data_IF_495163567743
#
_entry.id   IF_495163567743
#
_cell.length_a   1.000
_cell.length_b   1.000
_cell.length_c   1.000
_cell.angle_alpha   90.00
_cell.angle_beta   90.00
_cell.angle_gamma   90.00
#
_symmetry.space_group_name_H-M   'P 1'
#
loop_
_entity.id
_entity.type
_entity.pdbx_description
1 polymer ?
#
# COMPACT_ATOMS: atom_id res chain seq x y z
N UNK A 1 26.82 -5.10 -0.10
CA UNK A 1 25.13 -5.74 -0.53
C UNK A 1 24.16 -5.20 0.86
N UNK A 2 24.39 -6.02 2.21
CA UNK A 2 23.69 -6.36 3.11
C UNK A 2 23.69 -5.39 3.82
N UNK A 3 24.38 -4.59 3.90
CA UNK A 3 24.37 -2.98 4.92
C UNK A 3 23.62 -2.40 3.81
N UNK A 4 23.91 -1.59 2.43
CA UNK A 4 22.44 -1.41 1.33
C UNK A 4 21.46 -1.17 1.64
N UNK A 5 21.41 -2.48 1.72
CA UNK A 5 19.52 -3.89 1.56
C UNK A 5 19.28 -3.00 2.70
N UNK A 6 19.73 -2.83 3.90
CA UNK A 6 19.26 -2.59 5.11
C UNK A 6 19.44 -0.79 5.52
N UNK A 7 19.77 0.02 5.48
CA UNK A 7 20.30 1.25 5.07
C UNK A 7 19.24 2.16 4.44
N UNK A 8 19.19 3.41 5.25
CA UNK A 8 18.14 4.53 4.67
C UNK A 8 16.69 3.55 4.38
N UNK A 9 16.34 3.65 2.67
CA UNK A 9 15.20 3.43 2.07
C UNK A 9 15.62 2.04 1.87
N UNK A 10 14.68 0.91 2.92
CA UNK A 10 15.10 -0.60 2.86
C UNK A 10 15.11 -1.13 1.58
N UNK A 11 15.64 -2.09 0.81
CA UNK A 11 15.36 -2.60 -0.53
C UNK A 11 16.13 -3.88 -1.19
N UNK A 12 15.90 -4.28 -1.92
CA UNK A 12 16.87 -5.17 -2.41
C UNK A 12 17.98 -4.68 -3.28
N UNK A 13 19.03 -5.20 -3.52
CA UNK A 13 20.28 -5.19 -3.21
C UNK A 13 20.80 -6.14 -4.43
N UNK A 14 20.78 -5.86 -6.13
CA UNK A 14 21.41 -7.09 -6.39
C UNK A 14 23.00 -6.74 -6.91
N UNK A 15 23.41 -7.71 -6.72
CA UNK A 15 24.87 -8.27 -6.88
C UNK A 15 25.26 -8.90 -8.06
N UNK A 16 25.58 -8.39 -9.11
CA UNK A 16 26.11 -9.04 -10.06
C UNK A 16 27.62 -9.63 -10.31
N UNK A 17 28.02 -11.07 -10.36
CA UNK A 17 29.26 -11.80 -10.09
C UNK A 17 29.38 -12.56 -11.48
N UNK A 18 30.65 -12.43 -11.92
CA UNK A 18 30.55 -12.38 -13.79
C UNK A 18 31.60 -14.07 -13.36
N UNK A 19 31.55 -14.47 -14.53
CA UNK A 19 31.46 -16.51 -14.61
C UNK A 19 33.08 -16.26 -14.15
N UNK A 20 34.15 -15.72 -14.06
CA UNK A 20 35.89 -15.68 -14.69
C UNK A 20 35.60 -15.48 -12.75
N UNK A 21 35.23 -14.89 -12.28
CA UNK A 21 35.59 -14.38 -10.74
C UNK A 21 34.68 -15.26 -9.64
N UNK A 22 33.74 -16.49 -10.09
CA UNK A 22 33.79 -17.56 -9.49
C UNK A 22 34.47 -18.91 -9.38
N UNK A 23 35.24 -18.68 -10.24
CA UNK A 23 36.24 -19.93 -10.28
C UNK A 23 37.36 -19.20 -9.67
N UNK A 24 37.50 -17.86 -9.50
CA UNK A 24 39.00 -17.28 -8.93
C UNK A 24 39.24 -17.91 -7.30
N UNK A 25 40.37 -17.93 -7.21
CA UNK A 25 40.77 -18.40 -5.80
C UNK A 25 40.85 -17.44 -4.65
N UNK A 26 40.80 -16.57 -3.61
CA UNK A 26 41.21 -15.55 -2.90
C UNK A 26 41.28 -15.73 -1.89
N UNK A 27 42.91 -15.15 -1.02
CA UNK A 27 42.07 -15.29 0.45
C UNK A 27 40.70 -14.80 0.86
N UNK A 28 40.26 -15.27 1.89
CA UNK A 28 39.03 -14.90 2.59
C UNK A 28 39.63 -14.50 4.09
N UNK A 29 39.07 -13.37 5.06
CA UNK A 29 39.61 -13.19 6.09
C UNK A 29 38.08 -12.92 6.76
N UNK A 30 37.45 -13.89 7.48
CA UNK A 30 36.10 -13.53 7.96
C UNK A 30 35.63 -12.49 8.73
N UNK A 31 35.29 -11.35 8.46
CA UNK A 31 35.27 -10.68 9.32
C UNK A 31 33.71 -10.13 10.04
N UNK A 32 33.19 -9.90 11.16
CA UNK A 32 31.79 -9.83 11.87
C UNK A 32 30.87 -8.76 11.10
N UNK A 33 30.01 -9.14 11.10
CA UNK A 33 28.97 -7.98 10.56
C UNK A 33 29.34 -6.48 11.28
N UNK A 34 29.54 -5.20 10.63
CA UNK A 34 29.31 -4.31 11.18
C UNK A 34 27.38 -3.77 11.81
N UNK A 35 27.01 -3.31 12.83
CA UNK A 35 26.06 -3.07 13.03
C UNK A 35 25.47 -1.78 12.14
N UNK A 36 24.62 -2.03 11.23
CA UNK A 36 23.67 -1.03 10.73
C UNK A 36 23.43 0.04 11.35
N UNK A 37 24.12 1.54 11.87
CA UNK A 37 23.35 2.48 12.27
C UNK A 37 22.23 2.96 11.68
N UNK A 38 21.35 3.42 12.05
CA UNK A 38 20.21 4.03 11.66
C UNK A 38 20.75 5.47 12.03
N UNK A 39 21.03 6.22 10.76
CA UNK A 39 20.94 7.91 10.45
C UNK A 39 20.06 8.18 10.99
N UNK A 40 19.68 9.19 12.03
CA UNK A 40 18.30 9.78 11.95
C UNK A 40 18.81 11.60 12.64
N UNK A 41 18.80 11.52 11.28
CA UNK A 41 18.85 13.35 11.12
C UNK A 41 17.68 13.98 10.69
N UNK A 42 17.41 15.03 11.21
CA UNK A 42 16.25 15.82 10.32
C UNK A 42 16.53 16.89 10.92
N UNK A 43 15.86 17.99 10.00
CA UNK A 43 15.76 19.76 10.19
C UNK A 43 15.05 19.68 11.31
N UNK A 44 15.37 20.32 12.74
CA UNK A 44 14.10 20.64 13.37
C UNK A 44 13.71 21.98 13.34
N UNK A 45 14.03 22.50 12.68
CA UNK A 45 13.17 23.93 12.19
C UNK A 45 12.50 23.58 11.06
N UNK A 46 12.50 22.80 10.32
CA UNK A 46 11.52 21.82 9.57
C UNK A 46 10.58 21.49 9.82
N UNK A 47 10.68 20.68 11.14
CA UNK A 47 9.71 20.06 11.59
C UNK A 47 8.41 21.00 12.74
N UNK A 48 9.50 22.41 13.53
CA UNK A 48 8.89 23.57 13.91
C UNK A 48 7.80 24.29 12.60
N UNK A 49 8.10 24.54 11.63
CA UNK A 49 7.65 25.06 10.35
C UNK A 49 6.23 24.08 9.61
N UNK A 50 6.63 22.85 9.63
CA UNK A 50 5.23 21.84 9.75
C UNK A 50 4.14 21.90 10.52
N UNK A 51 4.90 22.23 11.99
CA UNK A 51 3.90 22.16 13.18
C UNK A 51 2.80 23.41 12.73
N UNK A 52 3.63 24.68 12.49
CA UNK A 52 3.06 25.62 12.32
C UNK A 52 2.06 26.08 11.31
N UNK A 53 2.26 25.38 10.45
CA UNK A 53 1.48 24.93 9.00
C UNK A 53 0.34 24.18 9.60
N UNK A 54 0.52 23.05 9.98
CA UNK A 54 -0.64 22.50 10.44
C UNK A 54 -1.43 23.13 11.51
N UNK A 55 -1.29 23.81 12.82
CA UNK A 55 -2.17 24.35 13.81
C UNK A 55 -2.11 25.57 13.05
N UNK A 56 -2.30 25.85 12.20
CA UNK A 56 -2.99 26.96 11.24
C UNK A 56 -4.32 26.62 10.33
N UNK A 57 -3.95 25.27 10.02
CA UNK A 57 -4.61 24.83 9.01
C UNK A 57 -6.46 24.59 9.42
N UNK A 58 -7.26 24.85 8.61
CA UNK A 58 -8.72 24.58 8.85
C UNK A 58 -9.18 23.49 8.47
N UNK A 59 -8.41 22.43 7.44
CA UNK A 59 -9.14 21.37 6.33
C UNK A 59 -7.55 20.88 6.62
N UNK A 60 -6.93 20.24 6.55
CA UNK A 60 -5.85 19.23 7.37
C UNK A 60 -6.20 18.24 6.30
N UNK A 61 -5.31 17.75 5.95
CA UNK A 61 -5.18 16.17 5.54
C UNK A 61 -3.94 15.10 5.78
N UNK A 62 -4.05 14.20 6.21
CA UNK A 62 -2.86 13.37 6.32
C UNK A 62 -2.56 12.41 5.18
N UNK A 63 -1.79 12.42 4.06
CA UNK A 63 -1.54 11.16 3.31
C UNK A 63 -0.36 10.70 3.34
N UNK A 64 -1.04 9.20 3.52
CA UNK A 64 0.20 8.30 3.87
C UNK A 64 0.50 7.13 2.87
N UNK A 65 2.03 6.60 3.23
CA UNK A 65 2.24 5.56 2.25
C UNK A 65 3.05 4.34 3.21
N UNK A 66 3.34 3.45 2.65
CA UNK A 66 4.14 2.09 2.94
C UNK A 66 5.48 2.84 3.68
N UNK A 67 6.11 4.31 3.92
CA UNK A 67 6.96 4.40 4.83
C UNK A 67 6.61 4.63 6.26
N UNK A 68 5.44 4.67 6.43
CA UNK A 68 4.71 4.17 7.62
C UNK A 68 4.01 3.07 8.26
N UNK A 69 4.66 1.97 7.84
CA UNK A 69 4.00 0.38 7.99
C UNK A 69 4.92 0.08 8.87
N UNK A 70 5.88 0.62 9.54
CA UNK A 70 6.54 -0.24 10.64
C UNK A 70 5.89 0.53 12.30
N UNK A 71 6.33 -0.69 13.06
CA UNK A 71 5.36 -0.33 14.15
C UNK A 71 6.09 0.84 14.99
N UNK A 72 7.19 1.29 15.09
CA UNK A 72 7.69 2.66 15.63
C UNK A 72 7.00 4.09 15.20
N UNK A 73 6.55 3.72 13.83
CA UNK A 73 5.90 5.05 13.01
C UNK A 73 4.32 4.99 12.80
N UNK A 74 3.39 3.94 13.07
CA UNK A 74 2.47 3.95 13.22
C UNK A 74 1.59 4.21 13.96
N UNK A 75 2.25 4.08 15.55
CA UNK A 75 1.83 4.65 16.26
C UNK A 75 1.61 6.37 16.71
N UNK A 76 2.98 7.32 16.14
CA UNK A 76 3.15 8.28 16.73
C UNK A 76 2.01 9.10 15.11
N UNK A 77 1.88 8.60 13.97
CA UNK A 77 0.97 8.77 13.56
C UNK A 77 -0.49 8.81 13.74
N UNK A 78 -1.06 7.57 14.29
CA UNK A 78 -2.21 7.82 15.40
C UNK A 78 -2.85 8.72 16.10
N UNK A 79 -1.83 8.99 17.04
CA UNK A 79 -1.27 9.89 17.91
C UNK A 79 -2.03 11.55 17.31
N UNK A 80 -0.97 11.95 16.35
CA UNK A 80 -0.84 13.32 15.74
C UNK A 80 -2.84 13.05 14.75
N UNK A 81 -3.16 12.25 14.25
CA UNK A 81 -4.45 12.62 13.77
C UNK A 81 -5.41 12.18 14.77
N UNK A 82 -5.75 11.90 16.35
CA UNK A 82 -5.61 11.65 17.15
C UNK A 82 -5.94 13.49 17.68
N UNK A 83 -4.95 13.66 18.23
CA UNK A 83 -4.60 14.91 18.89
C UNK A 83 -5.41 16.36 18.16
N UNK A 84 -5.03 15.98 16.76
CA UNK A 84 -5.20 17.24 15.82
C UNK A 84 -6.93 17.12 15.29
N UNK A 85 -7.33 15.91 15.38
CA UNK A 85 -8.34 15.32 14.54
C UNK A 85 -8.37 15.83 13.28
N UNK A 86 -7.12 15.17 12.28
CA UNK A 86 -7.27 15.07 11.10
C UNK A 86 -7.62 14.44 10.11
N UNK A 87 -8.41 14.18 9.53
CA UNK A 87 -8.63 13.10 8.76
C UNK A 87 -7.26 12.24 7.79
N UNK A 88 -7.40 11.18 7.78
CA UNK A 88 -6.24 10.04 6.49
C UNK A 88 -6.76 9.47 5.59
N UNK A 89 -5.63 9.70 4.43
CA UNK A 89 -6.28 8.53 3.71
C UNK A 89 -4.40 7.79 3.21
N UNK A 90 -4.49 6.52 2.70
CA UNK A 90 -3.49 5.86 2.78
C UNK A 90 -3.57 5.86 0.92
N UNK A 91 -2.12 5.37 0.64
CA UNK A 91 -2.02 4.69 -0.55
C UNK A 91 -2.25 3.33 -0.17
N UNK A 92 -2.66 1.97 -1.32
CA UNK A 92 -2.32 0.57 -1.61
C UNK A 92 -1.30 -0.15 -0.52
N UNK A 93 -0.30 0.86 -0.05
CA UNK A 93 0.60 -0.30 0.59
C UNK A 93 0.64 -0.01 1.68
N UNK A 94 -0.05 1.06 2.30
CA UNK A 94 -0.45 1.56 4.06
C UNK A 94 -1.64 0.91 4.38
N UNK A 95 -2.47 0.26 3.76
CA UNK A 95 -3.55 -0.55 4.31
C UNK A 95 -3.23 -0.97 5.42
N UNK A 96 -4.23 -0.44 6.51
CA UNK A 96 -3.69 -1.22 8.07
C UNK A 96 -3.19 -0.49 9.09
N UNK A 97 -2.51 0.56 8.49
CA UNK A 97 -1.42 1.43 9.52
C UNK A 97 -2.34 2.13 10.34
N UNK A 98 -3.48 2.87 9.27
CA UNK A 98 -4.85 3.42 10.69
C UNK A 98 -5.83 2.29 10.28
N UNK A 99 -6.44 2.05 11.27
CA UNK A 99 -7.37 0.23 11.27
C UNK A 99 -8.68 0.67 10.76
N UNK A 100 -9.31 0.18 10.08
CA UNK A 100 -10.68 0.09 9.70
C UNK A 100 -11.50 0.55 10.26
N UNK A 101 -11.89 1.38 10.24
CA UNK A 101 -13.56 1.76 11.61
C UNK A 101 -12.67 2.75 12.59
N UNK A 102 -11.63 3.35 12.31
CA UNK A 102 -11.26 4.45 12.68
C UNK A 102 -11.92 5.70 12.61
N UNK A 103 -12.27 6.53 12.99
CA UNK A 103 -13.12 8.11 12.12
C UNK A 103 -11.77 8.70 11.69
N UNK A 104 -11.09 8.48 11.52
CA UNK A 104 -9.87 9.31 11.26
C UNK A 104 -9.58 8.70 10.08
N UNK A 105 -9.70 7.67 9.59
CA UNK A 105 -9.16 6.75 8.69
C UNK A 105 -10.39 6.92 7.32
N UNK A 106 -10.55 7.81 6.08
CA UNK A 106 -11.29 7.71 5.07
C UNK A 106 -11.34 7.34 3.93
N UNK A 107 -10.40 6.08 3.88
CA UNK A 107 -9.92 5.37 2.88
C UNK A 107 -9.20 5.60 1.96
N UNK A 108 -8.52 4.79 1.40
CA UNK A 108 -7.88 4.70 0.14
C UNK A 108 -8.07 6.37 -0.72
N UNK A 109 -7.27 6.39 -1.24
CA UNK A 109 -6.74 7.41 -2.34
C UNK A 109 -6.40 7.19 -3.98
N UNK A 110 -6.20 7.58 -4.86
CA UNK A 110 -6.03 7.58 -5.79
C UNK A 110 -7.45 6.72 -7.20
N UNK A 111 -6.56 6.34 -8.44
CA UNK A 111 -7.28 5.80 -9.71
C UNK A 111 -8.55 4.30 -8.71
N UNK A 112 -8.01 3.60 -7.82
CA UNK A 112 -8.64 2.61 -7.19
C UNK A 112 -9.53 3.42 -5.90
N UNK A 113 -9.21 4.59 -5.69
CA UNK A 113 -9.93 5.09 -4.31
C UNK A 113 -11.05 5.47 -4.01
N UNK A 114 -11.79 5.79 -2.55
CA UNK A 114 -12.94 5.95 -3.12
C UNK A 114 -13.17 7.40 -3.01
N UNK A 115 -14.26 8.17 -3.23
CA UNK A 115 -14.81 9.50 -3.66
C UNK A 115 -14.54 10.05 -2.55
N UNK A 116 -14.94 9.67 -1.13
CA UNK A 116 -14.20 10.60 -0.04
C UNK A 116 -12.59 11.36 0.13
N UNK A 117 -11.74 10.39 -0.09
CA UNK A 117 -10.44 10.33 -0.14
C UNK A 117 -10.25 11.46 -1.25
N UNK A 118 -10.63 11.21 -2.46
CA UNK A 118 -10.39 11.90 -3.63
C UNK A 118 -10.40 13.50 -3.77
N UNK A 119 -12.00 13.51 -3.01
CA UNK A 119 -12.14 14.79 -2.84
C UNK A 119 -11.59 15.83 -1.82
N UNK A 120 -11.10 14.98 -0.60
CA UNK A 120 -10.71 15.33 0.44
C UNK A 120 -9.19 15.81 -0.02
N UNK A 121 -8.58 14.99 -0.85
CA UNK A 121 -7.30 15.03 -1.01
C UNK A 121 -7.37 16.95 -2.23
N UNK A 122 -8.84 16.83 -3.09
CA UNK A 122 -8.93 18.26 -4.07
C UNK A 122 -9.23 19.59 -3.21
N UNK A 123 -9.71 19.14 -1.96
CA UNK A 123 -10.68 20.57 -1.14
C UNK A 123 -9.54 20.79 -0.12
N UNK A 124 -8.91 20.26 0.99
CA UNK A 124 -7.73 20.62 1.61
C UNK A 124 -7.04 21.58 1.49
N UNK A 125 -6.75 22.45 2.69
CA UNK A 125 -5.62 23.76 2.37
C UNK A 125 -3.98 23.13 3.47
N UNK A 126 -4.02 22.01 4.24
CA UNK A 126 -2.76 21.28 4.26
C UNK A 126 -2.82 20.04 3.55
N UNK A 127 -1.77 19.29 3.22
CA UNK A 127 -2.12 18.28 2.87
C UNK A 127 -0.37 17.73 3.50
N UNK A 128 -0.18 16.36 4.34
CA UNK A 128 0.66 16.18 5.09
C UNK A 128 1.11 15.03 4.59
N UNK A 129 2.26 15.09 3.52
CA UNK A 129 2.34 13.60 2.85
C UNK A 129 3.11 13.06 3.36
N UNK A 130 3.43 11.82 4.43
CA UNK A 130 4.01 10.66 4.81
C UNK A 130 4.35 9.22 4.16
N UNK A 131 5.79 9.30 4.22
CA UNK A 131 6.24 8.05 3.29
C UNK A 131 5.49 7.63 2.35
N UNK A 132 5.09 8.49 1.46
CA UNK A 132 4.60 8.19 0.15
C UNK A 132 4.86 9.37 -1.25
N UNK A 133 5.14 8.63 -2.21
CA UNK A 133 6.14 8.89 -3.15
C UNK A 133 4.99 9.68 -4.56
N UNK A 134 3.87 9.92 -4.44
CA UNK A 134 2.83 10.60 -5.09
C UNK A 134 2.95 9.39 -6.21
N UNK A 135 2.79 8.63 -6.24
CA UNK A 135 2.72 7.54 -7.56
C UNK A 135 1.95 8.19 -8.79
N UNK A 136 1.72 7.92 -9.78
CA UNK A 136 1.29 8.24 -11.36
C UNK A 136 -0.54 7.81 -10.87
N UNK A 137 -0.81 6.70 -10.06
CA UNK A 137 -1.55 5.73 -9.61
C UNK A 137 -2.67 6.84 -8.41
N UNK A 138 -1.48 7.86 -8.05
CA UNK A 138 -2.31 8.45 -7.05
C UNK A 138 -2.66 9.87 -7.56
N UNK A 139 -1.34 10.35 -7.57
CA UNK A 139 -1.16 11.99 -8.33
C UNK A 139 -1.54 11.60 -10.15
N UNK A 140 -2.83 11.02 -10.38
CA UNK A 140 -3.14 10.87 -11.85
C UNK A 140 -2.25 12.01 -12.93
N UNK A 141 -2.94 13.99 -12.29
CA UNK A 141 -2.34 15.26 -12.84
C UNK A 141 -1.65 15.44 -11.96
N UNK A 142 -0.21 15.34 -11.80
CA UNK A 142 0.51 15.98 -11.11
C UNK A 142 0.40 17.67 -10.78
N UNK A 143 0.12 18.38 -11.66
CA UNK A 143 -0.22 19.98 -11.91
C UNK A 143 -1.81 20.37 -11.26
N UNK A 144 -2.38 19.20 -10.82
CA UNK A 144 -4.31 19.22 -10.45
C UNK A 144 -3.73 18.92 -9.10
N UNK A 145 -3.09 17.71 -8.59
CA UNK A 145 -2.91 16.95 -7.61
C UNK A 145 -2.80 18.40 -6.18
N UNK A 146 -3.98 18.13 -5.73
CA UNK A 146 -3.79 18.97 -4.20
C UNK A 146 -3.49 20.50 -4.20
N UNK A 147 -3.86 21.17 -5.51
CA UNK A 147 -3.70 22.53 -6.25
C UNK A 147 -4.04 23.37 -4.93
N UNK A 148 -4.77 23.70 -4.56
CA UNK A 148 -5.00 24.76 -3.09
C UNK A 148 -4.61 24.31 -2.18
N UNK A 149 -3.76 23.22 -1.49
CA UNK A 149 -3.11 23.34 -0.66
C UNK A 149 -1.31 23.18 0.01
N UNK A 150 -1.04 23.98 0.82
CA UNK A 150 -0.13 23.59 1.40
C UNK A 150 0.26 22.22 1.55
N UNK A 151 1.61 21.82 0.80
CA UNK A 151 2.18 20.12 0.74
C UNK A 151 3.40 20.01 1.27
N UNK A 152 2.98 19.39 2.58
CA UNK A 152 4.47 19.34 3.53
C UNK A 152 4.92 17.62 3.23
N UNK A 153 5.83 16.81 2.53
CA UNK A 153 6.15 16.26 2.48
C UNK A 153 7.64 15.00 3.12
N UNK A 154 7.33 14.38 4.17
CA UNK A 154 7.99 13.60 5.23
C UNK A 154 8.57 12.83 4.53
N UNK A 155 9.93 12.29 4.11
CA UNK A 155 10.72 10.66 3.76
C UNK A 155 12.05 10.13 4.03
N UNK A 156 12.38 9.48 4.43
CA UNK A 156 13.40 8.85 4.09
C UNK A 156 14.47 9.03 3.53
N UNK A 157 13.62 9.33 2.10
CA UNK A 157 14.65 9.10 0.50
C UNK A 157 14.30 10.75 0.20
N UNK A 158 16.13 11.24 0.07
CA UNK A 158 15.96 12.73 -0.27
C UNK A 158 15.40 12.57 -2.41
N UNK A 159 15.85 11.93 -2.68
CA UNK A 159 14.96 11.75 -4.03
C UNK A 159 14.03 11.80 -4.31
N UNK A 160 12.96 11.19 -3.24
CA UNK A 160 11.23 11.42 -3.54
C UNK A 160 10.64 12.58 -3.55
N UNK A 161 11.51 13.66 -2.20
CA UNK A 161 11.19 14.58 -2.11
C UNK A 161 10.91 16.19 -3.40
N UNK A 162 9.21 16.76 -3.51
CA UNK A 162 9.43 17.48 -4.69
C UNK A 162 9.46 16.69 -6.42
N UNK A 163 9.34 15.48 -6.52
CA UNK A 163 10.42 14.73 -7.20
C UNK A 163 8.70 14.25 -8.30
N UNK A 164 7.80 14.68 -8.42
CA UNK A 164 6.47 13.84 -8.91
C UNK A 164 5.36 15.42 -9.08
N UNK A 165 5.59 15.62 -7.20
CA UNK A 165 4.17 16.98 -7.24
C UNK A 165 5.44 17.79 -6.35
N UNK A 166 5.26 19.23 -7.25
CA UNK A 166 5.80 20.27 -6.13
C UNK A 166 5.01 20.40 -4.81
N UNK A 167 6.10 20.52 -3.49
CA UNK A 167 6.15 20.73 -2.70
C UNK A 167 6.96 21.84 -1.88
N UNK A 168 5.64 22.46 -0.97
CA UNK A 168 5.66 23.69 -0.04
C UNK A 168 7.08 23.69 0.79
N UNK A 169 7.28 22.21 2.01
CA UNK A 169 7.83 22.28 2.68
C UNK A 169 8.09 20.67 2.69
N UNK A 170 9.84 20.17 2.73
CA UNK A 170 10.04 18.97 2.10
C UNK A 170 11.15 18.54 3.92
N UNK A 171 10.64 17.86 4.60
CA UNK A 171 11.39 16.91 5.66
C UNK A 171 12.09 15.41 5.25
N UNK A 172 13.53 15.52 5.35
CA UNK A 172 14.47 14.16 4.72
C UNK A 172 14.32 13.78 6.72
N UNK A 173 13.85 12.29 6.68
CA UNK A 173 13.95 11.86 7.78
C UNK A 173 13.45 10.38 7.91
N UNK A 174 13.29 9.89 8.71
CA UNK A 174 12.46 8.46 9.31
C UNK A 174 11.26 9.12 10.05
N UNK A 175 10.20 8.68 9.36
CA UNK A 175 8.59 9.35 9.86
C UNK A 175 8.33 8.74 11.22
N UNK A 176 9.12 7.34 12.02
CA UNK A 176 8.27 7.38 13.55
C UNK A 176 9.57 8.51 13.87
N UNK A 177 10.82 9.12 14.07
CA UNK A 177 11.40 10.04 14.75
C UNK A 177 10.73 11.33 14.16
N UNK A 178 10.73 12.01 12.91
CA UNK A 178 10.18 13.45 12.63
C UNK A 178 8.88 13.58 12.97
N UNK A 179 7.75 12.17 12.98
CA UNK A 179 5.77 12.40 13.96
C UNK A 179 6.57 12.65 15.46
N UNK A 180 7.55 11.90 15.89
CA UNK A 180 7.34 12.10 17.32
C UNK A 180 7.85 13.58 17.67
N UNK A 181 9.11 14.10 16.89
CA UNK A 181 9.33 15.47 16.95
C UNK A 181 8.27 16.20 17.05
N UNK A 182 7.38 16.34 15.86
CA UNK A 182 6.33 16.89 15.33
C UNK A 182 4.98 16.81 16.63
N UNK A 183 4.87 15.52 17.15
CA UNK A 183 3.81 15.74 18.23
C UNK A 183 3.50 16.68 19.48
N UNK A 184 4.42 16.79 19.94
CA UNK A 184 4.47 17.51 21.00
C UNK A 184 4.09 19.51 20.42
N UNK A 185 4.63 19.57 19.26
CA UNK A 185 4.76 20.69 18.58
C UNK A 185 3.23 21.27 18.17
N UNK A 186 2.46 20.42 17.58
CA UNK A 186 0.90 20.33 17.35
C UNK A 186 0.16 20.49 18.69
N UNK A 187 -0.51 21.40 18.14
CA UNK A 187 -1.73 21.74 18.69
C UNK A 187 -3.42 20.67 19.11
N UNK A 188 -3.34 20.55 20.29
CA UNK A 188 -4.86 19.92 20.25
C UNK A 188 -5.98 20.61 19.71
N UNK A 189 -6.72 20.08 18.15
CA UNK A 189 -7.79 21.01 17.88
C UNK A 189 -8.54 19.97 17.12
N UNK A 190 -10.12 20.61 17.03
CA UNK A 190 -10.83 20.17 16.41
C UNK A 190 -11.52 21.03 14.70
N UNK A 191 -11.56 20.26 14.19
CA UNK A 191 -11.93 20.50 12.62
C UNK A 191 -13.59 20.22 12.44
N UNK A 192 -14.37 20.52 13.43
CA UNK A 192 -16.19 20.20 12.89
C UNK A 192 -16.27 20.37 11.56
N UNK A 193 -15.91 21.37 10.75
CA UNK A 193 -16.95 21.89 9.90
C UNK A 193 -16.36 20.73 8.61
N UNK A 194 -14.97 20.77 8.42
CA UNK A 194 -14.21 19.75 7.80
C UNK A 194 -14.70 18.33 7.89
N UNK A 195 -14.91 17.76 8.65
CA UNK A 195 -15.41 16.38 9.55
C UNK A 195 -16.67 16.37 8.98
N UNK A 196 -18.21 17.38 9.03
CA UNK A 196 -18.71 17.15 8.68
C UNK A 196 -18.82 17.21 6.64
N UNK A 197 -17.80 18.00 6.40
CA UNK A 197 -17.95 17.49 4.54
C UNK A 197 -17.08 16.64 4.41
N UNK A 198 -16.41 15.62 4.84
CA UNK A 198 -15.96 14.22 4.93
C UNK A 198 -17.46 13.52 4.98
N UNK A 199 -17.59 13.18 6.38
CA UNK A 199 -18.93 12.61 6.64
C UNK A 199 -20.10 12.70 5.12
N UNK A 200 -20.42 13.80 4.86
CA UNK A 200 -21.35 13.96 3.75
C UNK A 200 -21.03 13.27 2.43
N UNK A 201 -19.11 13.34 1.95
CA UNK A 201 -18.86 12.38 1.04
C UNK A 201 -19.32 11.02 0.99
N UNK A 202 -18.48 10.56 2.62
CA UNK A 202 -18.73 9.32 3.27
C UNK A 202 -20.03 8.68 2.53
N UNK A 203 -21.11 9.40 2.94
CA UNK A 203 -22.55 9.06 2.75
C UNK A 203 -22.60 8.70 1.13
N UNK A 204 -21.77 9.39 -0.24
CA UNK A 204 -21.45 9.09 -1.55
C UNK A 204 -20.82 8.39 -1.92
N UNK A 205 -19.74 7.66 -0.96
CA UNK A 205 -19.05 6.78 -1.70
C UNK A 205 -19.84 5.27 -2.15
N UNK A 206 -19.27 5.08 -3.03
CA UNK A 206 -19.48 2.98 -3.80
C UNK A 206 -19.99 2.54 -2.84
N UNK A 207 -20.83 1.75 -2.66
CA UNK A 207 -21.59 0.74 -1.98
C UNK A 207 -21.63 -0.92 -2.84
N UNK A 208 -21.28 -1.16 -2.93
CA UNK A 208 -21.17 -2.56 -3.79
C UNK A 208 -22.82 -2.97 -3.34
N UNK A 209 -23.65 -3.04 -4.66
CA UNK A 209 -24.96 -3.81 -4.14
C UNK A 209 -24.87 -5.22 -4.44
N UNK A 210 -25.46 -6.09 -3.64
CA UNK A 210 -25.52 -8.07 -4.12
C UNK A 210 -26.40 -7.76 -4.92
N UNK A 211 -26.28 -8.80 -5.61
CA UNK A 211 -27.41 -9.91 -6.88
C UNK A 211 -27.04 -11.01 -6.09
N UNK A 212 -28.70 -11.43 -6.11
CA UNK A 212 -28.90 -12.40 -5.30
C UNK A 212 -28.39 -13.44 -6.37
N UNK A 213 -28.93 -13.38 -7.72
CA UNK A 213 -28.52 -14.19 -9.39
C UNK A 213 -27.00 -14.85 -9.22
N UNK A 214 -25.79 -14.00 -8.81
CA UNK A 214 -24.75 -14.05 -8.60
C UNK A 214 -23.67 -13.55 -8.00
N UNK A 215 -22.40 -14.59 -7.28
CA UNK A 215 -21.58 -14.05 -6.25
C UNK A 215 -20.60 -13.07 -6.72
N UNK A 216 -20.97 -12.12 -6.03
CA UNK A 216 -20.05 -10.82 -6.25
C UNK A 216 -18.93 -10.99 -5.22
N UNK A 217 -17.86 -10.09 -6.08
CA UNK A 217 -16.59 -9.60 -5.42
C UNK A 217 -16.36 -9.83 -4.29
N UNK A 218 -16.97 -8.69 -3.48
CA UNK A 218 -17.23 -7.94 -2.33
C UNK A 218 -17.74 -8.98 -1.46
N UNK A 219 -18.71 -10.03 -1.57
CA UNK A 219 -19.30 -11.20 -0.86
C UNK A 219 -18.47 -11.94 -0.61
N UNK A 220 -17.10 -12.21 -1.51
CA UNK A 220 -16.32 -12.86 -1.48
C UNK A 220 -15.61 -12.75 -0.62
N UNK A 221 -15.26 -11.65 -0.54
CA UNK A 221 -13.79 -10.70 -0.12
C UNK A 221 -14.46 -10.76 1.78
N UNK A 222 -15.62 -10.26 2.13
CA UNK A 222 -16.76 -10.33 3.11
C UNK A 222 -16.32 -11.89 4.12
N UNK A 223 -16.52 -12.39 2.82
CA UNK A 223 -17.00 -14.01 3.91
C UNK A 223 -15.33 -14.61 4.53
N UNK A 224 -14.13 -14.12 3.15
CA UNK A 224 -13.10 -14.55 3.90
C UNK A 224 -12.65 -14.08 4.79
N UNK A 225 -13.22 -12.41 5.00
CA UNK A 225 -12.97 -12.01 5.98
C UNK A 225 -13.20 -12.57 7.39
N UNK A 226 -14.29 -12.79 6.95
CA UNK A 226 -15.45 -13.61 8.83
C UNK A 226 -14.38 -14.87 9.26
N UNK A 227 -14.27 -15.40 7.73
CA UNK A 227 -13.92 -17.04 8.25
C UNK A 227 -12.65 -17.05 9.16
N UNK A 228 -11.74 -15.90 7.80
CA UNK A 228 -10.03 -16.16 8.55
C UNK A 228 -10.00 -15.32 9.50
N UNK A 229 -10.35 -14.34 9.98
CA UNK A 229 -10.84 -13.14 11.15
C UNK A 229 -9.66 -12.01 10.28
N UNK A 230 -9.41 -11.15 11.62
CA UNK A 230 -9.03 -10.04 11.61
C UNK A 230 -7.05 -10.20 11.32
N UNK A 231 -6.68 -11.17 11.90
CA UNK A 231 -5.14 -11.00 12.39
C UNK A 231 -4.57 -11.72 11.12
N UNK A 232 -5.24 -12.15 9.91
CA UNK A 232 -5.07 -13.30 9.18
C UNK A 232 -4.22 -12.10 7.80
N UNK A 233 -3.45 -12.82 7.32
CA UNK A 233 -2.30 -12.08 6.23
C UNK A 233 -3.30 -12.20 5.48
N UNK A 234 -3.31 -11.46 4.53
CA UNK A 234 -3.56 -11.16 3.45
C UNK A 234 -2.85 -10.85 2.18
N UNK A 235 -2.37 -11.87 1.14
CA UNK A 235 -1.49 -11.85 0.20
C UNK A 235 -2.71 -11.53 -1.04
N UNK A 236 -2.23 -10.77 -2.08
CA UNK A 236 -3.09 -10.86 -3.68
C UNK A 236 -1.65 -10.98 -4.81
N UNK A 237 -2.54 -11.27 -5.48
CA UNK A 237 -2.20 -11.61 -6.62
C UNK A 237 -2.48 -10.42 -7.66
N UNK A 238 -2.18 -9.42 -8.96
CA UNK A 238 -2.22 -8.79 -9.53
C UNK A 238 -3.46 -8.42 -10.77
N UNK A 239 -4.50 -7.42 -10.43
CA UNK A 239 -5.91 -7.58 -11.25
C UNK A 239 -6.98 -7.26 -10.36
N UNK A 240 -8.22 -7.30 -10.87
CA UNK A 240 -9.27 -6.95 -10.27
C UNK A 240 -9.71 -7.11 -9.13
N UNK A 241 -8.99 -8.58 -8.81
CA UNK A 241 -9.10 -9.06 -7.61
C UNK A 241 -8.22 -8.52 -6.06
N UNK A 242 -6.97 -7.96 -6.80
CA UNK A 242 -6.44 -6.85 -5.88
C UNK A 242 -6.75 -6.20 -5.50
N UNK A 243 -7.64 -5.29 -6.19
CA UNK A 243 -8.64 -3.64 -6.16
C UNK A 243 -9.99 -4.01 -4.74
N UNK A 244 -10.38 -5.30 -5.31
CA UNK A 244 -11.44 -6.05 -4.36
C UNK A 244 -11.08 -6.04 -3.16
N UNK A 245 -9.94 -6.78 -2.99
CA UNK A 245 -9.54 -7.08 -1.52
C UNK A 245 -8.93 -6.14 -1.15
N UNK A 246 -8.42 -4.58 -1.55
CA UNK A 246 -8.04 -3.06 -1.39
C UNK A 246 -9.05 -2.67 -0.90
N UNK A 247 -10.13 -2.69 -1.92
CA UNK A 247 -11.50 -1.89 -1.10
C UNK A 247 -12.61 -2.36 -0.49
N UNK A 248 -12.49 -3.61 -0.11
CA UNK A 248 -13.56 -4.67 0.19
C UNK A 248 -12.63 -5.34 1.63
N UNK A 249 -11.27 -5.60 1.74
CA UNK A 249 -11.26 -6.06 3.50
C UNK A 249 -11.09 -4.80 4.37
N UNK A 250 -10.97 -5.65 5.40
CA UNK A 250 -11.43 -4.50 6.92
C UNK A 250 -9.99 -4.82 7.24
N UNK A 251 -8.90 -3.85 6.73
CA UNK A 251 -7.61 -4.11 7.57
C UNK A 251 -7.16 -3.56 8.80
N UNK A 252 -6.71 -3.86 9.72
CA UNK A 252 -6.39 -3.43 10.95
C UNK A 252 -5.33 -3.54 11.53
N UNK A 253 -4.57 -3.97 11.17
CA UNK A 253 -3.01 -4.20 10.96
C UNK A 253 -2.00 -3.64 10.34
N UNK A 254 -0.77 -3.14 10.11
CA UNK A 254 -0.01 -2.77 8.99
C UNK A 254 0.74 -3.98 8.41
N UNK A 255 0.96 -4.27 7.40
CA UNK A 255 1.64 -5.57 6.85
C UNK A 255 1.01 -6.65 7.05
N UNK A 256 -0.72 -6.68 7.08
CA UNK A 256 -1.15 -7.42 7.19
C UNK A 256 -1.79 -7.68 6.03
N UNK A 257 -1.51 -6.61 4.88
CA UNK A 257 -1.40 -6.77 3.25
C UNK A 257 -0.45 -6.89 2.17
N UNK A 258 -0.45 -8.00 2.06
CA UNK A 258 1.18 -7.97 1.06
C UNK A 258 0.68 -8.20 -0.40
N UNK A 259 0.94 -7.23 -1.42
CA UNK A 259 0.84 -7.00 -2.33
C UNK A 259 1.74 -6.34 -3.17
N UNK A 260 1.74 -6.88 -4.72
CA UNK A 260 3.05 -5.76 -6.01
C UNK A 260 1.86 -5.04 -5.92
N UNK A 261 2.55 -3.67 -5.43
CA UNK A 261 1.65 -2.37 -5.50
C UNK A 261 2.70 -1.62 -6.42
N UNK A 262 3.99 -1.84 -6.41
CA UNK A 262 4.69 -0.94 -7.34
C UNK A 262 4.90 -1.46 -8.78
N UNK A 263 5.17 -2.41 -8.84
CA UNK A 263 5.81 -2.92 -10.26
C UNK A 263 4.37 -3.90 -10.97
N UNK A 264 3.46 -4.20 -9.68
CA UNK A 264 2.14 -4.99 -10.59
C UNK A 264 2.39 -5.96 -11.02
N UNK A 265 3.20 -7.25 -10.55
CA UNK A 265 4.02 -8.45 -11.50
C UNK A 265 2.57 -9.53 -10.89
N UNK A 266 2.23 -10.01 -12.27
CA UNK A 266 0.95 -11.30 -12.10
C UNK A 266 2.36 -12.31 -11.63
N UNK A 267 1.59 -13.54 -10.74
CA UNK A 267 1.88 -14.38 -10.51
C UNK A 267 2.77 -14.31 -9.17
N UNK A 268 2.77 -13.16 -8.52
CA UNK A 268 3.46 -12.47 -7.58
C UNK A 268 2.59 -13.56 -6.29
N UNK A 269 1.79 -13.53 -6.27
CA UNK A 269 0.62 -14.01 -4.86
C UNK A 269 1.03 -15.16 -4.06
N UNK A 270 0.70 -15.94 -5.09
CA UNK A 270 1.12 -17.32 -4.52
C UNK A 270 2.81 -17.64 -3.62
N UNK A 271 3.78 -17.62 -4.26
CA UNK A 271 5.32 -17.30 -3.41
C UNK A 271 5.20 -16.48 -2.45
N UNK A 272 4.56 -14.78 -2.57
CA UNK A 272 4.41 -14.19 -1.67
C UNK A 272 3.67 -14.82 -0.39
N UNK A 273 2.74 -15.37 -0.88
CA UNK A 273 1.69 -16.11 0.53
C UNK A 273 2.78 -17.36 0.79
N UNK A 274 3.41 -18.41 0.17
CA UNK A 274 3.91 -18.99 0.94
C UNK A 274 5.30 -18.91 1.33
N UNK A 275 5.82 -17.51 1.51
CA UNK A 275 6.60 -16.68 2.08
C UNK A 275 6.08 -15.84 3.63
N UNK A 276 4.92 -15.79 3.15
CA UNK A 276 4.50 -14.96 4.37
C UNK A 276 4.16 -16.19 5.68
N UNK A 277 3.74 -16.91 4.80
CA UNK A 277 3.16 -18.01 5.73
C UNK A 277 4.56 -18.81 6.73
N UNK A 278 5.52 -18.67 6.20
CA UNK A 278 7.05 -19.75 6.85
C UNK A 278 7.41 -18.27 7.88
N UNK A 279 7.03 -16.75 7.28
CA UNK A 279 7.01 -16.23 8.42
C UNK A 279 6.53 -15.55 9.63
N UNK A 280 5.37 -15.83 9.66
CA UNK A 280 3.98 -16.33 10.58
C UNK A 280 3.45 -17.53 10.45
N UNK A 281 4.21 -18.39 10.91
CA UNK A 281 3.13 -20.14 10.95
C UNK A 281 2.06 -20.10 11.71
N UNK A 282 2.26 -19.24 12.53
CA UNK A 282 0.41 -19.67 13.31
C UNK A 282 -0.27 -18.55 12.92
N UNK A 283 -0.42 -17.76 11.79
CA UNK A 283 -1.36 -16.95 11.39
C UNK A 283 -2.07 -17.60 10.06
N UNK A 284 -2.84 -17.69 9.56
CA UNK A 284 -3.96 -18.09 8.65
C UNK A 284 -3.43 -16.79 7.45
N UNK A 285 -2.58 -17.68 6.40
CA UNK A 285 -1.92 -16.69 5.51
C UNK A 285 -3.20 -17.11 4.29
N UNK A 286 -3.44 -16.30 3.54
CA UNK A 286 -4.72 -16.57 2.09
C UNK A 286 -4.19 -15.62 1.27
N UNK A 287 -3.63 -16.00 -0.29
CA UNK A 287 -3.59 -15.67 -1.18
C UNK A 287 -5.31 -15.39 -1.87
N UNK A 288 -5.06 -14.20 -2.80
CA UNK A 288 -6.13 -13.91 -3.40
C UNK A 288 -5.91 -13.73 -5.01
N UNK A 289 -6.55 -14.18 -5.94
CA UNK A 289 -5.83 -14.45 -7.31
C UNK A 289 -6.95 -14.36 -8.00
N UNK A 290 -6.43 -13.84 -9.33
CA UNK A 290 -7.60 -14.63 -10.25
C UNK A 290 -6.59 -15.57 -11.16
N UNK A 291 -7.63 -16.22 -12.25
CA UNK A 291 -7.33 -17.24 -12.84
C UNK A 291 -5.95 -17.23 -13.79
N UNK A 292 -5.98 -16.35 -13.85
CA UNK A 292 -4.32 -15.69 -14.94
C UNK A 292 -3.90 -15.62 -14.11
N UNK A 293 -3.55 -15.02 -12.95
CA UNK A 293 -2.44 -14.97 -12.70
C UNK A 293 -1.93 -16.36 -11.86
N UNK A 294 -2.64 -16.77 -11.20
CA UNK A 294 -2.93 -18.15 -10.15
C UNK A 294 -2.14 -19.22 -11.44
N UNK A 295 -2.70 -19.18 -12.93
CA UNK A 295 -1.90 -20.29 -13.70
C UNK A 295 -0.25 -19.88 -13.77
N UNK A 296 -0.02 -18.33 -13.99
CA UNK A 296 1.48 -18.15 -13.68
C UNK A 296 2.49 -18.92 -13.02
N UNK A 297 1.98 -19.58 -12.08
CA UNK A 297 3.32 -19.84 -10.97
C UNK A 297 2.48 -20.88 -9.99
N UNK A 298 1.64 -21.59 -10.61
CA UNK A 298 0.50 -22.42 -9.40
C UNK A 298 1.50 -23.84 -9.62
N UNK A 299 2.14 -24.17 -10.47
CA UNK A 299 3.68 -25.35 -9.72
C UNK A 299 4.00 -25.13 -8.34
N UNK A 300 4.50 -24.14 -7.65
CA UNK A 300 4.63 -23.69 -6.47
C UNK A 300 3.70 -24.43 -5.24
N UNK A 301 2.69 -24.75 -6.17
CA UNK A 301 1.96 -25.56 -5.12
C UNK A 301 2.88 -26.69 -4.35
N UNK A 302 3.31 -27.66 -5.22
CA UNK A 302 4.24 -28.17 -4.96
C UNK A 302 5.44 -28.09 -3.94
N UNK A 303 5.55 -26.47 -3.84
CA UNK A 303 6.61 -26.68 -3.10
C UNK A 303 6.27 -26.05 -1.29
N UNK A 304 4.40 -25.47 -1.58
CA UNK A 304 3.84 -25.33 -0.55
C UNK A 304 3.88 -27.05 0.23
N UNK A 305 3.46 -27.95 -0.60
CA UNK A 305 2.95 -29.27 -0.18
C UNK A 305 4.16 -30.13 0.21
N UNK A 306 5.22 -30.10 -0.23
CA UNK A 306 6.75 -30.97 0.21
C UNK A 306 7.27 -29.80 1.44
N UNK A 307 6.78 -29.12 1.59
CA UNK A 307 7.07 -28.36 3.18
C UNK A 307 5.96 -28.39 4.13
N UNK A 308 5.39 -28.60 3.89
CA UNK A 308 4.25 -29.10 4.60
C UNK A 308 3.73 -27.09 5.12
N UNK A 309 3.22 -26.39 4.17
CA UNK A 309 2.97 -25.13 4.22
C UNK A 309 1.89 -24.76 4.32
N UNK A 310 0.97 -24.56 5.13
CA UNK A 310 -0.37 -24.71 5.15
C UNK A 310 -0.75 -23.41 4.72
N UNK A 311 -0.94 -22.69 3.47
CA UNK A 311 -1.90 -21.27 3.13
C UNK A 311 -3.33 -21.84 2.37
N UNK A 312 -3.76 -21.31 2.11
CA UNK A 312 -5.42 -20.51 1.86
C UNK A 312 -5.01 -19.92 0.14
N UNK A 313 -5.87 -20.57 -0.68
CA UNK A 313 -5.90 -20.00 -1.98
C UNK A 313 -7.43 -19.93 -2.34
N UNK A 314 -7.12 -18.53 -2.88
CA UNK A 314 -8.85 -18.09 -2.96
C UNK A 314 -8.55 -17.44 -4.85
N UNK A 315 -9.62 -18.24 -5.66
CA UNK A 315 -9.17 -17.63 -7.00
C UNK A 315 -10.42 -17.20 -7.45
N UNK A 316 -10.56 -16.14 -8.19
CA UNK A 316 -11.72 -15.71 -8.70
C UNK A 316 -11.74 -16.22 -10.39
N UNK A 317 -12.11 -17.32 -11.09
CA UNK A 317 -12.27 -17.69 -11.80
C UNK A 317 -13.52 -17.09 -13.18
N UNK A 318 -12.57 -16.20 -13.47
CA UNK A 318 -13.76 -15.92 -14.37
C UNK A 318 -13.57 -15.44 -15.81
N UNK A 319 -12.50 -16.40 -16.46
CA UNK A 319 -11.92 -16.83 -17.36
C UNK A 319 -11.49 -15.48 -18.28
N UNK A 320 -11.01 -14.86 -17.44
CA UNK A 320 -10.43 -13.38 -18.11
C UNK A 320 -9.31 -12.68 -17.48
N UNK A 321 -8.52 -12.16 -18.33
CA UNK A 321 -7.92 -10.80 -18.07
C UNK A 321 -8.18 -9.63 -17.43
N UNK A 322 -8.91 -9.77 -15.85
CA UNK A 322 -10.17 -8.70 -15.96
C UNK A 322 -9.44 -7.52 -16.08
N UNK A 323 -8.36 -6.78 -15.24
CA UNK A 323 -7.83 -5.55 -15.12
C UNK A 323 -7.82 -5.48 -16.76
N UNK A 324 -6.90 -5.78 -17.57
CA UNK A 324 -6.92 -5.76 -19.26
C UNK A 324 -8.17 -5.68 -20.12
N UNK A 325 -9.00 -6.55 -19.65
CA UNK A 325 -10.38 -6.31 -20.44
C UNK A 325 -11.35 -5.20 -20.07
N UNK A 326 -11.36 -4.32 -18.30
CA UNK A 326 -11.55 -3.22 -18.53
C UNK A 326 -10.84 -2.40 -18.67
N UNK A 327 -9.80 -2.04 -19.07
CA UNK A 327 -9.02 -1.17 -19.23
C UNK A 327 -9.49 -0.89 -21.26
N UNK A 328 -9.52 -2.17 -21.57
CA UNK A 328 -9.82 -2.19 -23.37
C UNK A 328 -11.48 -1.68 -23.19
N UNK A 329 -12.49 -2.26 -22.43
CA UNK A 329 -13.57 -1.43 -22.45
C UNK A 329 -13.77 -0.11 -22.21
N UNK A 330 -13.07 0.63 -21.56
CA UNK A 330 -13.11 2.22 -21.09
C UNK A 330 -12.01 3.18 -22.30
N UNK A 331 -10.93 2.13 -22.58
CA UNK A 331 -9.92 3.28 -22.85
C UNK A 331 -10.11 2.88 -24.66
N UNK A 332 -10.67 1.89 -25.08
CA UNK A 332 -10.28 1.13 -26.00
C UNK A 332 -11.63 0.59 -26.94
N UNK A 333 -12.72 1.45 -26.82
CA UNK A 333 -13.59 1.45 -27.40
C UNK A 333 -14.54 -0.21 -27.85
N UNK A 334 -13.95 -1.01 -26.30
CA UNK A 334 -14.55 -2.51 -26.42
C UNK A 334 -13.78 -3.24 -27.44
N UNK A 335 -12.87 -2.87 -27.57
CA UNK A 335 -11.40 -3.61 -28.98
C UNK A 335 -10.87 -4.79 -28.29
N UNK A 336 -11.78 -6.24 -27.52
CA UNK A 336 -10.64 -6.88 -26.87
C UNK A 336 -10.08 -7.60 -27.80
N UNK A 337 -8.65 -7.75 -27.10
CA UNK A 337 -7.86 -8.73 -27.75
C UNK A 337 -6.79 -9.48 -26.76
N UNK A 338 -6.60 -10.95 -26.40
CA UNK A 338 -5.66 -11.16 -25.78
C UNK A 338 -5.70 -11.72 -23.94
N UNK A 339 -7.79 -11.40 -23.92
CA UNK A 339 -8.09 -11.48 -22.67
C UNK A 339 -9.06 -12.57 -22.01
N UNK A 340 -9.51 -13.27 -22.94
CA UNK A 340 -9.83 -14.37 -22.97
C UNK A 340 -8.88 -16.18 -22.20
N UNK A 341 -9.39 -16.52 -21.33
CA UNK A 341 -8.45 -17.24 -21.21
C UNK A 341 -9.03 -18.68 -20.95
N UNK A 342 -10.36 -18.97 -21.73
CA UNK A 342 -10.67 -20.37 -22.29
C UNK A 342 -10.23 -21.13 -23.11
N UNK A 343 -9.23 -20.39 -24.21
CA UNK A 343 -8.49 -20.91 -25.05
C UNK A 343 -6.73 -20.95 -24.90
N UNK A 344 -6.62 -20.73 -24.14
CA UNK A 344 -5.79 -21.15 -23.19
C UNK A 344 -4.25 -21.97 -23.11
N UNK A 345 -5.30 -23.24 -23.39
CA UNK A 345 -4.94 -24.43 -23.05
C UNK A 345 -5.22 -25.17 -24.10
N UNK A 346 -3.57 -25.68 -24.94
CA UNK A 346 -3.72 -26.19 -26.20
C UNK A 346 -3.59 -27.52 -25.65
N UNK A 347 -4.49 -28.23 -24.72
CA UNK A 347 -4.30 -29.69 -24.37
C UNK A 347 -5.01 -30.38 -25.58
N UNK A 348 -4.41 -30.77 -26.88
CA UNK A 348 -5.18 -31.65 -27.98
C UNK A 348 -6.39 -32.41 -26.98
N UNK A 349 -6.38 -32.89 -25.87
CA UNK A 349 -7.04 -33.86 -25.21
C UNK A 349 -8.49 -33.03 -24.98
N UNK A 350 -8.35 -32.04 -25.22
CA UNK A 350 -9.82 -30.79 -24.91
C UNK A 350 -10.37 -30.46 -26.29
#
# INVERSE_FOLDING_TARGET
>A
AFRIAQSGRKGPVLVDIPKDITAAVCEFTPKKPEPIRTVVTFDEQQVKWAADIINGAQRPLVYFGGGVRSAASCQPLRDLLKKAEIPATYTLMAAGVVPYGDPMNIGMVGMHGCYTSNRAVADCDVLIAVGTRFSDRVALNPKTFAKNATIIQIDIDASELGKNVDVDLSIVGDAAYVLNAMLPLVEEKKHPDWMKMIHEWQAQDYHPVSDASRLMPHQVIGEVCNQCGPEAVYVTDVGQHQMWAAQYYKYRSPRHFITSGGMGTMGYGLGACIGAKVGVPDTPVINIAGDGCFRMNMNEIATATRYNIPIIEVVFNNHALGMVRQWQTLFYGKRYSQTCLLYTSPSPRD
#
